data_IF_007124759225
#
_entry.id   IF_007124759225
#
_cell.length_a   1.000
_cell.length_b   1.000
_cell.length_c   1.000
_cell.angle_alpha   90.00
_cell.angle_beta   90.00
_cell.angle_gamma   90.00
#
_symmetry.space_group_name_H-M   'P 1'
#
loop_
_entity.id
_entity.type
_entity.pdbx_description
1 polymer ?
#
# COMPACT_ATOMS: atom_id res chain seq x y z
N UNK A 1 38.07 29.64 45.94
CA UNK A 1 37.14 28.67 44.27
C UNK A 1 36.36 29.57 43.84
N UNK A 2 36.13 30.55 42.79
CA UNK A 2 35.14 31.28 42.67
C UNK A 2 34.70 30.48 41.54
N UNK A 3 33.02 30.11 41.20
CA UNK A 3 32.91 29.46 39.38
C UNK A 3 32.18 30.85 38.82
N UNK A 4 32.89 30.38 37.84
CA UNK A 4 32.35 31.58 36.74
C UNK A 4 31.11 31.28 36.15
N UNK A 5 30.25 31.91 36.36
CA UNK A 5 28.53 31.25 35.74
C UNK A 5 29.04 31.63 34.07
N UNK A 6 28.51 30.59 32.91
CA UNK A 6 28.76 30.79 32.00
C UNK A 6 27.20 31.40 31.59
N UNK A 7 27.42 32.77 31.27
CA UNK A 7 26.22 33.31 30.45
C UNK A 7 25.37 32.83 29.69
N UNK A 8 24.01 33.03 29.10
CA UNK A 8 23.11 32.54 28.12
C UNK A 8 24.17 33.19 26.96
N UNK A 9 24.73 32.19 26.00
CA UNK A 9 24.74 32.29 24.46
C UNK A 9 24.20 33.10 23.81
N UNK A 10 24.32 34.02 22.64
CA UNK A 10 23.96 34.79 21.94
C UNK A 10 23.08 34.20 21.24
N UNK A 11 21.94 34.08 20.91
CA UNK A 11 21.18 33.88 20.11
C UNK A 11 21.40 34.31 18.86
N UNK A 12 21.78 33.49 17.33
CA UNK A 12 21.68 33.63 16.32
C UNK A 12 20.27 33.51 15.77
N UNK A 13 20.15 35.17 15.19
CA UNK A 13 19.38 36.20 14.39
C UNK A 13 19.69 35.37 13.13
N UNK A 14 18.89 34.16 12.65
CA UNK A 14 19.23 34.00 11.56
C UNK A 14 19.02 35.54 10.15
N UNK A 15 19.97 35.66 9.37
CA UNK A 15 19.56 36.54 8.60
C UNK A 15 18.66 36.16 7.41
N UNK A 16 17.69 37.04 7.53
CA UNK A 16 16.20 36.74 6.89
C UNK A 16 16.98 36.79 5.11
N UNK A 17 17.21 35.86 4.51
CA UNK A 17 17.84 35.96 3.16
C UNK A 17 16.26 35.86 2.40
N UNK A 18 16.09 37.26 1.29
CA UNK A 18 15.35 36.87 0.25
C UNK A 18 14.91 35.81 -0.01
N UNK A 19 13.79 35.27 -0.51
CA UNK A 19 12.95 33.85 -0.21
C UNK A 19 12.84 34.15 -1.68
N UNK A 20 14.28 33.32 -2.28
CA UNK A 20 14.25 32.89 -3.99
C UNK A 20 12.79 32.47 -4.59
N UNK A 21 12.12 31.76 -3.84
CA UNK A 21 10.71 31.17 -4.24
C UNK A 21 9.88 31.92 -4.03
N UNK A 22 9.35 33.24 -4.67
CA UNK A 22 8.43 33.51 -3.95
C UNK A 22 6.78 33.24 -3.90
N UNK A 23 5.82 34.25 -3.48
CA UNK A 23 4.29 33.03 -3.37
C UNK A 23 3.82 32.95 -4.53
N UNK A 24 4.02 33.56 -5.39
CA UNK A 24 3.50 33.60 -6.99
C UNK A 24 3.54 32.16 -7.32
N UNK A 25 5.15 31.73 -7.39
CA UNK A 25 5.96 30.32 -7.84
C UNK A 25 5.32 29.57 -7.24
N UNK A 26 5.19 29.38 -6.22
CA UNK A 26 4.64 28.73 -5.24
C UNK A 26 3.53 27.71 -5.49
N UNK A 27 2.27 28.16 -5.85
CA UNK A 27 1.03 27.81 -7.08
C UNK A 27 1.79 26.79 -8.06
N UNK A 28 1.91 27.53 -8.92
CA UNK A 28 2.95 26.65 -10.23
C UNK A 28 3.08 25.30 -9.75
N UNK A 29 4.08 25.34 -8.96
CA UNK A 29 4.97 24.64 -8.82
C UNK A 29 4.42 23.58 -7.76
N UNK A 30 3.11 23.63 -6.95
CA UNK A 30 1.88 22.94 -6.60
C UNK A 30 1.09 22.17 -7.73
N UNK A 31 0.53 22.90 -8.88
CA UNK A 31 -0.01 22.45 -9.95
C UNK A 31 0.67 21.35 -10.90
N UNK A 32 2.11 21.69 -10.96
CA UNK A 32 2.85 21.09 -11.81
C UNK A 32 3.08 19.68 -11.02
N UNK A 33 3.29 19.56 -10.14
CA UNK A 33 3.68 18.57 -8.90
C UNK A 33 2.55 17.42 -9.07
N UNK A 34 1.00 18.08 -8.49
CA UNK A 34 -0.10 17.73 -8.58
C UNK A 34 -0.71 16.53 -9.83
N UNK A 35 0.15 17.06 -10.91
CA UNK A 35 -0.70 16.41 -12.51
C UNK A 35 0.86 15.59 -12.31
N UNK A 36 2.04 14.98 -11.66
CA UNK A 36 3.06 14.36 -11.82
C UNK A 36 2.56 13.31 -10.54
N UNK A 37 0.84 12.81 -10.23
CA UNK A 37 0.39 12.27 -9.09
C UNK A 37 1.71 12.73 -7.58
N UNK A 38 2.13 13.38 -7.78
CA UNK A 38 2.74 13.87 -6.55
C UNK A 38 3.81 13.50 -6.23
N UNK A 39 4.47 13.08 -7.45
CA UNK A 39 6.19 12.49 -7.51
C UNK A 39 7.15 12.74 -6.58
N UNK A 40 8.02 12.23 -6.20
CA UNK A 40 9.31 13.04 -5.68
C UNK A 40 9.96 14.09 -5.78
N UNK A 41 10.97 14.88 -5.71
CA UNK A 41 11.70 16.10 -6.13
C UNK A 41 12.99 15.39 -6.99
N UNK A 42 13.32 14.03 -6.97
CA UNK A 42 14.21 13.60 -7.86
C UNK A 42 13.62 13.46 -9.23
N UNK A 43 12.13 12.71 -8.97
CA UNK A 43 11.37 12.38 -10.44
C UNK A 43 11.13 13.84 -10.89
N UNK A 44 10.21 14.70 -9.97
CA UNK A 44 10.16 16.03 -10.31
C UNK A 44 10.84 17.39 -11.60
N UNK A 45 12.15 16.92 -11.10
CA UNK A 45 13.72 17.55 -11.06
C UNK A 45 13.32 16.89 -12.94
N UNK A 46 13.51 15.78 -12.95
CA UNK A 46 13.88 15.12 -14.21
C UNK A 46 13.01 15.74 -15.46
N UNK A 47 11.40 15.42 -14.99
CA UNK A 47 10.45 16.05 -15.91
C UNK A 47 10.15 17.33 -15.85
N UNK A 48 10.33 18.39 -15.03
CA UNK A 48 10.17 19.87 -14.73
C UNK A 48 9.82 20.35 -15.94
N UNK A 49 10.61 20.50 -16.93
CA UNK A 49 10.80 21.25 -18.24
C UNK A 49 10.21 20.49 -19.44
N UNK A 50 10.00 19.36 -19.52
CA UNK A 50 8.91 18.78 -20.41
C UNK A 50 7.61 18.80 -19.91
N UNK A 51 6.82 18.87 -18.40
CA UNK A 51 5.90 19.23 -17.69
C UNK A 51 5.73 20.47 -17.90
N UNK A 52 6.27 21.47 -17.46
CA UNK A 52 6.09 22.85 -17.85
C UNK A 52 5.57 23.11 -18.93
N UNK A 53 6.25 22.79 -19.97
CA UNK A 53 6.33 22.99 -21.73
C UNK A 53 4.66 22.14 -22.23
N UNK A 54 4.64 21.03 -21.74
CA UNK A 54 3.20 20.65 -21.85
C UNK A 54 2.05 21.37 -21.31
N UNK A 55 2.32 22.01 -19.99
CA UNK A 55 1.29 22.92 -19.39
C UNK A 55 0.79 23.61 -20.37
N UNK A 56 2.02 24.67 -20.43
CA UNK A 56 1.73 25.77 -21.55
C UNK A 56 1.23 25.70 -22.91
N UNK A 57 1.70 24.60 -23.67
CA UNK A 57 0.54 24.07 -24.36
C UNK A 57 -0.58 23.67 -24.38
N UNK A 58 -1.00 23.78 -23.49
CA UNK A 58 -2.49 23.59 -23.24
C UNK A 58 -2.94 24.63 -22.46
N UNK A 59 -2.27 25.95 -22.10
CA UNK A 59 -2.89 27.37 -21.34
C UNK A 59 -3.07 26.94 -19.99
N UNK A 60 -2.47 25.77 -19.51
CA UNK A 60 -2.66 25.29 -17.98
C UNK A 60 -1.80 26.41 -17.03
N UNK A 61 -0.43 27.11 -17.64
CA UNK A 61 -0.11 27.91 -16.79
C UNK A 61 0.62 28.78 -18.03
N UNK A 62 1.10 29.90 -17.35
CA UNK A 62 1.70 31.28 -17.83
C UNK A 62 2.83 31.03 -17.28
N UNK A 63 4.36 31.16 -17.69
CA UNK A 63 5.59 31.08 -16.72
C UNK A 63 6.00 32.25 -17.58
N UNK A 64 6.85 33.47 -16.40
CA UNK A 64 7.77 33.99 -17.26
C UNK A 64 8.85 33.30 -17.42
N UNK A 65 9.90 33.58 -18.56
CA UNK A 65 10.97 33.32 -18.66
C UNK A 65 11.87 32.90 -17.46
N UNK A 66 12.27 33.79 -16.66
CA UNK A 66 13.08 34.10 -15.31
C UNK A 66 12.57 32.82 -14.49
N UNK A 67 11.00 32.33 -14.63
CA UNK A 67 10.42 32.00 -13.23
C UNK A 67 10.63 30.46 -13.72
N UNK A 68 10.23 30.00 -15.10
CA UNK A 68 10.38 28.96 -15.84
C UNK A 68 12.21 28.55 -15.10
N UNK A 69 13.02 29.28 -15.77
CA UNK A 69 14.55 28.78 -15.50
C UNK A 69 14.79 28.94 -13.82
N UNK A 70 14.61 29.58 -13.22
CA UNK A 70 14.39 29.18 -12.09
C UNK A 70 13.45 27.87 -11.13
N UNK A 71 12.65 27.74 -11.79
CA UNK A 71 12.35 26.50 -11.41
C UNK A 71 12.76 25.02 -12.36
N UNK A 72 13.40 25.03 -13.44
CA UNK A 72 14.28 24.31 -13.93
C UNK A 72 15.68 23.95 -13.25
N UNK A 73 16.06 25.14 -12.96
CA UNK A 73 17.27 25.16 -12.38
C UNK A 73 17.50 24.62 -10.70
N UNK A 74 15.88 24.51 -10.03
CA UNK A 74 15.77 23.95 -8.47
C UNK A 74 16.46 22.87 -8.57
N UNK A 75 17.33 22.66 -7.48
CA UNK A 75 17.62 20.96 -7.05
C UNK A 75 16.19 20.44 -6.26
N UNK A 76 16.55 18.81 -6.73
CA UNK A 76 15.37 17.74 -6.07
C UNK A 76 15.38 18.13 -4.55
N UNK A 77 16.28 18.75 -3.79
CA UNK A 77 16.25 18.45 -2.66
C UNK A 77 15.82 19.83 -2.29
N UNK A 78 15.86 21.02 -2.91
CA UNK A 78 14.87 22.46 -2.84
C UNK A 78 13.93 22.03 -3.22
N UNK A 79 13.17 21.33 -4.25
CA UNK A 79 11.65 21.37 -4.41
C UNK A 79 11.06 20.51 -3.68
N UNK A 80 11.71 19.44 -2.58
CA UNK A 80 10.79 18.36 -1.87
C UNK A 80 10.88 19.41 -0.51
N UNK A 81 11.78 20.37 -0.19
CA UNK A 81 11.84 21.66 0.90
C UNK A 81 10.40 22.22 0.73
N UNK A 82 10.51 22.79 -0.49
CA UNK A 82 9.16 23.82 -0.88
C UNK A 82 7.66 22.72 -0.73
N UNK A 83 7.77 21.89 -1.53
CA UNK A 83 6.14 20.75 -1.18
C UNK A 83 6.21 20.24 -0.03
N UNK A 84 7.18 20.13 0.79
CA UNK A 84 7.21 18.94 1.94
C UNK A 84 5.54 19.67 2.99
N UNK A 85 5.31 21.25 2.73
CA UNK A 85 4.12 21.38 3.53
C UNK A 85 2.95 20.99 3.13
N UNK A 86 2.74 20.77 1.73
CA UNK A 86 1.25 19.98 1.29
C UNK A 86 1.68 18.83 1.11
N UNK A 87 3.04 17.89 1.16
CA UNK A 87 2.62 16.51 1.13
C UNK A 87 2.26 16.25 2.93
N UNK A 88 2.66 17.22 4.08
CA UNK A 88 2.30 17.05 5.19
C UNK A 88 1.01 17.18 5.27
N UNK A 89 -0.08 17.80 4.95
CA UNK A 89 -0.98 18.02 4.48
C UNK A 89 -2.00 16.86 3.95
N UNK A 90 -1.40 16.69 2.93
CA UNK A 90 -1.82 15.24 2.19
C UNK A 90 -1.58 14.27 3.03
N UNK A 91 -0.88 13.83 4.12
CA UNK A 91 -0.20 12.24 4.34
C UNK A 91 -1.60 11.95 5.61
N UNK A 92 -1.95 11.19 4.84
CA UNK A 92 -2.84 10.20 5.62
C UNK A 92 -2.34 10.01 6.85
N UNK A 93 -3.21 10.26 7.96
CA UNK A 93 -2.84 9.57 9.49
C UNK A 93 -3.13 8.24 9.52
N UNK A 94 -2.06 7.28 8.90
CA UNK A 94 -2.11 5.76 9.68
C UNK A 94 -2.61 5.61 11.07
N UNK A 95 -3.57 5.38 11.02
CA UNK A 95 -4.17 4.69 12.51
C UNK A 95 -4.64 3.21 11.90
N UNK A 96 -3.64 2.67 12.99
CA UNK A 96 -3.99 0.94 12.93
C UNK A 96 -5.05 0.74 13.54
N UNK A 97 -5.87 -0.09 13.09
CA UNK A 97 -7.03 -0.38 12.88
C UNK A 97 -6.95 -1.62 13.82
N UNK A 98 -5.89 -2.18 13.65
CA UNK A 98 -5.63 -3.29 14.65
C UNK A 98 -4.88 -2.59 16.21
N UNK A 99 -6.07 -2.60 17.73
CA UNK A 99 -4.93 -2.75 18.71
C UNK A 99 -4.29 -4.09 18.76
N UNK A 100 -3.23 -3.76 19.08
CA UNK A 100 -2.00 -5.59 19.64
C UNK A 100 -2.75 -5.59 20.95
N UNK A 101 -3.75 -6.73 20.66
CA UNK A 101 -4.53 -7.33 21.70
C UNK A 101 -3.49 -8.90 22.12
N UNK A 102 -2.86 -9.07 23.16
CA UNK A 102 -2.36 -9.72 24.20
C UNK A 102 -2.82 -11.40 24.21
N UNK A 103 -3.99 -11.51 23.52
CA UNK A 103 -4.68 -12.40 23.87
C UNK A 103 -4.76 -14.23 23.14
N UNK A 104 -3.90 -13.87 21.49
CA UNK A 104 -3.63 -14.63 21.03
C UNK A 104 -2.78 -15.28 20.08
N UNK A 105 -1.67 -14.01 19.96
CA UNK A 105 -0.53 -14.33 19.71
C UNK A 105 0.22 -15.37 20.20
N UNK A 106 0.14 -15.47 21.33
CA UNK A 106 1.13 -16.40 22.10
C UNK A 106 0.70 -18.18 21.82
N UNK A 107 -0.42 -17.82 21.16
CA UNK A 107 -1.39 -19.26 20.98
C UNK A 107 -1.33 -20.09 19.72
N UNK A 108 -0.59 -19.02 17.97
CA UNK A 108 -0.59 -19.09 17.05
C UNK A 108 1.34 -19.31 17.09
N UNK A 109 1.66 -21.02 17.02
CA UNK A 109 3.13 -20.98 16.38
C UNK A 109 3.57 -19.91 15.40
N UNK A 110 4.50 -19.11 15.59
CA UNK A 110 5.07 -18.27 14.51
C UNK A 110 6.10 -18.70 13.62
N UNK A 111 5.49 -19.46 12.87
CA UNK A 111 6.56 -20.35 11.73
C UNK A 111 7.35 -19.07 10.91
N UNK A 112 8.49 -19.59 11.69
CA UNK A 112 9.66 -18.71 10.92
C UNK A 112 10.32 -18.78 9.50
N UNK A 113 10.72 -17.82 8.59
CA UNK A 113 10.78 -17.77 7.10
C UNK A 113 11.50 -19.03 6.56
N UNK A 114 12.08 -19.43 7.96
CA UNK A 114 12.66 -20.92 7.27
C UNK A 114 12.44 -22.04 7.40
N UNK A 115 11.57 -22.09 8.30
CA UNK A 115 10.11 -22.92 8.37
C UNK A 115 9.41 -23.24 6.99
N UNK A 116 8.92 -22.49 6.04
CA UNK A 116 8.30 -22.13 4.80
C UNK A 116 8.76 -23.15 4.02
N UNK A 117 7.94 -24.22 2.60
CA UNK A 117 8.39 -24.60 1.82
C UNK A 117 7.29 -23.51 0.70
N UNK A 118 8.26 -22.63 0.51
CA UNK A 118 7.77 -21.99 -0.06
C UNK A 118 6.69 -22.46 -2.46
N UNK A 119 7.19 -23.68 -2.17
CA UNK A 119 7.17 -24.77 -3.40
C UNK A 119 5.53 -25.46 -3.38
N UNK A 120 4.82 -24.89 -2.04
CA UNK A 120 3.74 -26.20 -1.60
C UNK A 120 2.39 -25.40 -1.38
N UNK A 121 1.54 -25.41 -1.81
CA UNK A 121 0.21 -24.70 -1.91
C UNK A 121 -0.60 -24.85 -0.04
N UNK A 122 -0.02 -24.67 0.83
CA UNK A 122 -0.18 -24.97 2.07
C UNK A 122 -0.56 -23.80 2.92
N UNK A 123 -0.08 -22.63 2.53
CA UNK A 123 -0.17 -21.37 3.15
C UNK A 123 -0.57 -20.36 2.28
N UNK A 124 -1.65 -20.03 3.65
CA UNK A 124 -3.04 -19.04 2.90
C UNK A 124 -2.52 -17.82 3.76
N UNK A 125 -2.21 -16.61 3.34
CA UNK A 125 -2.13 -15.02 3.63
C UNK A 125 -3.77 -14.67 3.82
N UNK A 126 -4.19 -14.22 4.70
CA UNK A 126 -5.13 -13.72 5.00
C UNK A 126 -4.97 -12.21 5.63
N UNK A 127 -5.81 -11.20 4.40
CA UNK A 127 -5.63 -9.71 4.91
C UNK A 127 -6.84 -9.43 4.74
N UNK A 128 -7.14 -8.14 5.98
CA UNK A 128 -8.18 -7.44 5.76
C UNK A 128 -7.92 -5.94 5.00
N UNK A 129 -8.10 -5.48 4.15
CA UNK A 129 -7.52 -4.10 3.27
C UNK A 129 -8.99 -3.33 3.68
N UNK A 130 -8.94 -2.15 4.34
CA UNK A 130 -10.21 -1.00 4.61
C UNK A 130 -9.99 0.01 3.88
N UNK A 131 -10.74 0.22 2.75
CA UNK A 131 -11.23 1.41 1.86
C UNK A 131 -11.46 2.11 2.43
N UNK A 132 -11.26 2.54 3.52
CA UNK A 132 -12.03 4.31 4.47
C UNK A 132 -10.70 5.29 4.01
N UNK A 133 -9.95 5.30 3.46
CA UNK A 133 -9.15 6.56 2.86
C UNK A 133 -8.49 6.79 4.27
N UNK A 134 -8.00 6.42 4.92
CA UNK A 134 -7.71 7.33 6.72
C UNK A 134 -8.53 7.62 7.60
N UNK A 135 -9.70 7.88 7.02
CA UNK A 135 -11.15 7.95 8.19
C UNK A 135 -11.85 7.24 8.40
N UNK A 136 -11.69 6.83 9.35
CA UNK A 136 -13.07 6.08 10.13
C UNK A 136 -14.22 6.62 10.58
N UNK A 137 -14.45 7.44 10.22
CA UNK A 137 -16.27 8.47 10.56
C UNK A 137 -16.95 7.77 9.18
N UNK A 138 -17.51 6.51 8.55
CA UNK A 138 -18.33 6.53 8.05
C UNK A 138 -18.68 5.07 7.90
N UNK A 139 -19.31 4.74 6.42
CA UNK A 139 -19.53 3.78 5.59
C UNK A 139 -18.71 3.00 4.60
N UNK A 140 -17.96 2.50 5.02
CA UNK A 140 -17.19 1.79 3.68
C UNK A 140 -16.49 0.48 3.77
N UNK A 141 -16.34 0.15 2.24
CA UNK A 141 -16.45 -1.05 2.18
C UNK A 141 -14.76 -1.72 2.75
N UNK A 142 -14.70 -3.17 3.14
CA UNK A 142 -13.34 -4.12 3.56
C UNK A 142 -12.90 -4.94 2.61
N UNK A 143 -11.84 -5.27 2.14
CA UNK A 143 -11.48 -6.52 1.05
C UNK A 143 -10.82 -7.63 2.02
N UNK A 144 -11.44 -8.73 1.78
CA UNK A 144 -10.65 -9.98 2.82
C UNK A 144 -9.56 -10.40 2.06
N UNK A 145 -8.82 -10.40 1.51
CA UNK A 145 -7.73 -11.01 1.03
C UNK A 145 -7.46 -12.55 1.22
N UNK A 146 -7.79 -13.24 0.34
CA UNK A 146 -6.89 -15.00 1.22
C UNK A 146 -5.96 -15.40 -0.33
N UNK A 147 -4.67 -15.05 0.06
CA UNK A 147 -3.55 -15.25 -1.46
C UNK A 147 -2.82 -16.77 -0.71
N UNK A 148 -2.97 -17.69 -1.75
CA UNK A 148 -1.64 -18.73 -1.36
C UNK A 148 -0.13 -18.29 -2.30
N UNK A 149 0.53 -18.50 -1.15
CA UNK A 149 1.96 -17.99 -1.09
C UNK A 149 1.99 -18.92 -2.33
N UNK A 150 2.39 -20.40 -2.47
CA UNK A 150 3.61 -20.90 -3.33
C UNK A 150 2.42 -21.05 -4.93
N UNK A 151 1.12 -21.24 -4.94
CA UNK A 151 0.73 -20.54 -6.58
C UNK A 151 0.23 -19.32 -6.88
N UNK A 152 0.61 -18.31 -5.95
CA UNK A 152 0.05 -16.80 -5.97
C UNK A 152 -1.84 -16.76 -6.21
N UNK A 153 -2.69 -17.71 -6.08
CA UNK A 153 -3.98 -17.58 -6.41
C UNK A 153 -4.60 -16.37 -5.19
N UNK A 154 -5.00 -15.61 -5.88
CA UNK A 154 -5.52 -14.47 -4.88
C UNK A 154 -7.01 -14.25 -4.74
N UNK A 155 -8.02 -14.71 -3.86
CA UNK A 155 -8.66 -14.71 -3.84
C UNK A 155 -9.82 -12.85 -3.08
N UNK A 156 -9.89 -12.03 -3.47
CA UNK A 156 -10.81 -10.93 -2.53
C UNK A 156 -11.90 -11.22 -2.40
N UNK A 157 -12.79 -10.93 -1.40
CA UNK A 157 -14.00 -11.18 -0.90
C UNK A 157 -14.26 -9.28 -0.51
N UNK A 158 -15.49 -9.28 -0.54
CA UNK A 158 -15.76 -7.55 -0.49
C UNK A 158 -16.44 -8.15 0.93
N UNK A 159 -16.38 -7.56 1.98
CA UNK A 159 -16.75 -7.74 3.49
C UNK A 159 -17.44 -6.32 4.22
N UNK A 160 -18.55 -6.30 3.63
CA UNK A 160 -19.55 -4.90 3.81
C UNK A 160 -19.77 -4.93 5.38
N UNK A 161 -19.01 -4.29 6.10
CA UNK A 161 -19.97 -4.10 7.54
C UNK A 161 -18.93 -3.32 8.19
N UNK A 162 -19.10 -1.76 7.87
CA UNK A 162 -19.14 -0.50 9.08
C UNK A 162 -20.33 -0.57 9.58
N UNK A 163 -19.94 -0.56 11.06
CA UNK A 163 -20.61 -0.46 12.04
C UNK A 163 -19.87 1.12 12.02
N UNK A 164 -20.52 2.16 12.26
CA UNK A 164 -19.82 3.67 12.70
C UNK A 164 -19.47 3.02 14.22
N UNK A 165 -18.46 3.71 14.09
CA UNK A 165 -17.88 3.84 15.76
C UNK A 165 -18.31 4.65 16.35
N UNK A 166 -19.58 4.13 16.86
CA UNK A 166 -20.44 5.57 17.59
C UNK A 166 -19.75 5.41 19.06
N UNK A 167 -19.60 7.27 18.84
CA UNK A 167 -19.00 7.59 20.48
C UNK A 167 -19.72 7.00 21.44
N UNK A 168 -19.57 6.42 22.41
CA UNK A 168 -20.25 5.77 23.41
C UNK A 168 -21.13 7.07 24.15
N UNK A 169 -21.01 8.51 23.85
CA UNK A 169 -21.36 9.93 24.87
C UNK A 169 -22.25 10.01 23.93
N UNK A 170 -22.45 9.99 22.63
CA UNK A 170 -23.35 10.85 21.52
C UNK A 170 -24.57 9.86 21.64
N UNK A 171 -25.58 8.39 22.14
CA UNK A 171 -25.81 7.49 21.45
C UNK A 171 -27.05 7.85 22.53
N UNK A 172 -28.18 8.98 21.97
CA UNK A 172 -29.61 8.54 22.19
C UNK A 172 -30.26 9.14 20.77
N UNK A 173 -31.21 8.41 20.43
CA UNK A 173 -32.19 9.00 19.57
C UNK A 173 -31.67 8.76 17.69
N UNK A 174 -31.38 7.77 17.62
CA UNK A 174 -31.52 7.19 15.74
C UNK A 174 -31.93 5.78 15.78
N UNK A 175 -33.58 5.84 14.94
CA UNK A 175 -34.16 4.74 14.96
C UNK A 175 -33.62 3.72 14.15
N UNK A 176 -33.71 2.29 13.89
CA UNK A 176 -33.46 1.39 13.54
C UNK A 176 -33.58 1.10 11.90
N UNK A 177 -32.80 1.46 11.09
CA UNK A 177 -32.98 0.86 9.50
C UNK A 177 -33.77 -0.36 9.21
N UNK A 178 -34.33 -0.52 8.90
CA UNK A 178 -35.19 -1.75 8.11
C UNK A 178 -34.34 -2.78 7.75
N UNK A 179 -34.45 -4.00 8.22
CA UNK A 179 -33.82 -5.31 7.74
C UNK A 179 -34.04 -5.10 6.04
N UNK A 180 -32.47 -5.41 5.50
CA UNK A 180 -32.62 -6.15 4.13
C UNK A 180 -32.98 -7.07 3.72
N UNK A 181 -33.73 -8.19 2.64
CA UNK A 181 -34.05 -9.12 2.77
C UNK A 181 -32.83 -9.98 3.00
N UNK A 182 -32.68 -11.34 3.08
CA UNK A 182 -31.52 -12.50 3.32
C UNK A 182 -31.00 -12.77 1.74
N UNK A 183 -29.87 -12.70 1.60
CA UNK A 183 -29.00 -13.46 0.54
C UNK A 183 -30.20 -14.96 0.36
N UNK A 184 -29.99 -14.62 -0.76
CA UNK A 184 -30.61 -16.21 -1.42
C UNK A 184 -29.18 -17.32 -1.09
N UNK A 185 -29.76 -18.53 -0.58
CA UNK A 185 -28.93 -20.11 -0.38
C UNK A 185 -28.16 -20.28 -1.38
N UNK A 186 -26.54 -20.45 -1.52
CA UNK A 186 -25.53 -20.97 -1.74
C UNK A 186 -26.53 -21.57 -3.30
N UNK A 187 -25.45 -21.88 -4.33
CA UNK A 187 -25.70 -23.18 -5.43
C UNK A 187 -24.74 -24.08 -4.78
N UNK A 188 -25.01 -25.38 -4.30
CA UNK A 188 -23.44 -26.19 -4.16
C UNK A 188 -23.78 -27.07 -5.42
N UNK A 189 -21.99 -26.72 -5.80
CA UNK A 189 -21.29 -27.53 -6.92
C UNK A 189 -21.18 -28.94 -5.97
N UNK A 190 -21.76 -30.27 -6.49
CA UNK A 190 -21.58 -31.67 -5.97
C UNK A 190 -19.58 -31.71 -6.84
N UNK A 191 -19.14 -31.77 -6.28
CA UNK A 191 -17.69 -32.50 -7.09
C UNK A 191 -17.73 -34.36 -6.72
N UNK A 192 -18.47 -34.43 -7.40
CA UNK A 192 -18.65 -36.24 -7.51
C UNK A 192 -16.82 -36.47 -8.61
N UNK A 193 -16.21 -37.15 -7.67
CA UNK A 193 -15.28 -37.90 -8.16
C UNK A 193 -14.94 -39.08 -7.85
N UNK A 194 -16.02 -40.31 -8.95
CA UNK A 194 -15.34 -41.67 -9.33
C UNK A 194 -13.87 -42.36 -9.22
N UNK A 195 -13.31 -42.78 -8.17
CA UNK A 195 -11.45 -43.30 -8.44
C UNK A 195 -12.16 -44.83 -9.44
N UNK A 196 -11.40 -44.68 -10.20
CA UNK A 196 -11.48 -45.66 -11.34
C UNK A 196 -9.65 -46.38 -11.17
N UNK A 197 -9.44 -47.23 -10.69
CA UNK A 197 -8.19 -47.88 -10.74
C UNK A 197 -8.12 -48.72 -11.89
N UNK A 198 -7.33 -48.31 -12.81
CA UNK A 198 -6.82 -49.15 -14.50
C UNK A 198 -5.44 -49.74 -13.58
N UNK A 199 -5.34 -50.65 -13.67
CA UNK A 199 -4.11 -51.59 -13.33
C UNK A 199 -3.43 -52.20 -15.26
N UNK A 200 -2.13 -52.02 -14.96
CA UNK A 200 -1.55 -52.10 -17.28
C UNK A 200 -1.59 -53.17 -16.88
N UNK A 201 -1.81 -54.16 -18.21
CA UNK A 201 -1.53 -55.24 -18.80
C UNK A 201 -0.20 -56.06 -18.71
N UNK A 202 0.56 -56.99 -18.34
CA UNK A 202 1.60 -57.60 -17.89
C UNK A 202 2.11 -57.93 -20.35
N UNK A 203 3.27 -57.84 -19.98
CA UNK A 203 3.99 -58.29 -21.26
C UNK A 203 4.23 -59.64 -21.14
N UNK A 204 4.12 -60.45 -21.59
CA UNK A 204 4.56 -61.74 -21.82
C UNK A 204 5.58 -61.90 -23.38
N UNK A 205 6.85 -62.17 -22.95
CA UNK A 205 7.43 -63.44 -23.74
C UNK A 205 8.37 -62.77 -24.58
N UNK A 206 9.60 -63.14 -24.62
CA UNK A 206 10.24 -63.71 -25.56
C UNK A 206 11.42 -64.87 -24.97
N UNK A 207 11.79 -65.95 -24.86
CA UNK A 207 13.16 -66.51 -24.60
C UNK A 207 14.05 -66.44 -25.94
N UNK A 208 14.99 -66.40 -25.53
CA UNK A 208 16.37 -67.02 -26.15
C UNK A 208 17.16 -67.67 -25.61
N UNK A 209 17.28 -68.48 -25.53
CA UNK A 209 18.34 -69.20 -24.97
C UNK A 209 20.06 -69.61 -25.87
N UNK A 210 21.17 -69.22 -24.66
CA UNK A 210 22.54 -70.07 -25.07
C UNK A 210 23.11 -70.52 -23.77
N UNK A 211 23.29 -71.52 -23.64
CA UNK A 211 24.65 -71.91 -23.10
C UNK A 211 25.49 -71.70 -22.18
N UNK A 212 25.82 -71.98 -20.98
CA UNK A 212 26.76 -72.61 -20.67
C UNK A 212 28.03 -73.84 -21.02
N UNK A 213 29.28 -73.21 -20.73
CA UNK A 213 30.63 -73.87 -20.72
C UNK A 213 31.50 -73.29 -19.65
N UNK A 214 31.72 -74.14 -18.82
CA UNK A 214 32.90 -73.51 -18.45
C UNK A 214 34.03 -74.30 -18.36
N UNK A 215 34.96 -73.85 -17.83
CA UNK A 215 36.55 -73.96 -17.46
C UNK A 215 37.28 -73.39 -16.62
#
# INVERSE_FOLDING_TARGET
MRARARGPAPSRRGRERPRTYTAELLPVLRKVWATLDRCCGKRLAAVMEATIAALERHDEISLTPEHRELLCSASPATLDRLLAPERRRLRLKGRSMTKPGTLLKSQIPVRTFAERDHAKADFLEIDLVSHGGGDPRGEFAYSLCATDVASGWTEPRVVCRSRPQVDPRGARGRARPPALPAARPRLETTAASSSTTTSPPGVRGRRSASRAAGR
#
